data_IF_690595742735
#
_entry.id   IF_690595742735
#
_cell.length_a   1.000
_cell.length_b   1.000
_cell.length_c   1.000
_cell.angle_alpha   90.00
_cell.angle_beta   90.00
_cell.angle_gamma   90.00
#
_symmetry.space_group_name_H-M   'P 1'
#
loop_
_entity.id
_entity.type
_entity.pdbx_description
1 polymer ?
#
# COMPACT_ATOMS: atom_id res chain seq x y z
N UNK A 1 9.64 -16.41 5.07
CA UNK A 1 7.91 -16.61 5.15
C UNK A 1 8.27 -16.48 6.49
N UNK A 2 8.31 -16.67 7.41
CA UNK A 2 8.49 -16.18 9.03
C UNK A 2 8.64 -14.74 9.13
N UNK A 3 9.73 -14.63 8.85
CA UNK A 3 10.07 -13.05 9.15
C UNK A 3 9.26 -12.05 8.38
N UNK A 4 8.83 -11.97 7.30
CA UNK A 4 7.75 -10.94 6.84
C UNK A 4 6.38 -10.90 7.23
N UNK A 5 5.82 -12.52 7.74
CA UNK A 5 4.83 -12.52 8.02
C UNK A 5 4.52 -11.91 9.98
N UNK A 6 5.78 -11.77 10.30
CA UNK A 6 6.17 -11.22 11.41
C UNK A 6 6.41 -9.81 11.36
N UNK A 7 6.31 -9.02 10.40
CA UNK A 7 6.58 -7.69 10.12
C UNK A 7 5.45 -7.17 9.32
N UNK A 8 4.73 -8.06 9.56
CA UNK A 8 3.42 -7.82 8.46
C UNK A 8 2.65 -7.20 9.53
N UNK A 9 2.41 -8.21 11.03
CA UNK A 9 1.88 -8.40 12.44
C UNK A 9 2.27 -7.19 13.34
N UNK A 10 3.48 -6.59 12.89
CA UNK A 10 3.82 -5.64 13.58
C UNK A 10 3.21 -4.72 12.92
N UNK A 11 3.66 -4.26 11.65
CA UNK A 11 3.06 -2.99 10.90
C UNK A 11 1.48 -2.84 10.99
N UNK A 12 0.74 -4.06 11.04
CA UNK A 12 -0.69 -4.22 11.79
C UNK A 12 -0.69 -3.63 12.90
N UNK A 13 -0.60 -4.38 13.83
CA UNK A 13 -0.62 -3.63 15.31
C UNK A 13 -0.38 -1.95 15.47
N UNK A 14 0.83 -1.53 14.49
CA UNK A 14 0.99 -0.67 14.50
C UNK A 14 -0.14 1.02 13.89
N UNK A 15 -0.23 0.34 12.74
CA UNK A 15 -1.06 1.13 11.99
C UNK A 15 -2.85 0.51 11.65
N UNK A 16 -3.10 -0.51 11.55
CA UNK A 16 -4.40 -1.29 11.99
C UNK A 16 -5.09 -1.49 13.54
N UNK A 17 -3.89 -1.81 14.56
CA UNK A 17 -5.01 -2.02 15.93
C UNK A 17 -4.55 -0.84 16.73
N UNK A 18 -4.26 -0.06 16.20
CA UNK A 18 -5.14 0.99 17.56
C UNK A 18 -5.99 1.86 16.92
N UNK A 19 -7.25 1.05 16.58
CA UNK A 19 -8.77 1.26 16.91
C UNK A 19 -9.12 2.37 17.97
N UNK A 20 -8.00 3.60 17.52
CA UNK A 20 -8.02 4.94 18.57
C UNK A 20 -10.04 4.90 18.20
N UNK A 21 -10.53 5.20 19.23
CA UNK A 21 -12.06 5.78 19.32
C UNK A 21 -11.46 7.34 18.02
N UNK A 22 -12.55 6.95 16.45
CA UNK A 22 -12.23 7.70 15.94
C UNK A 22 -12.81 9.20 16.45
N UNK A 23 -12.01 10.37 16.47
CA UNK A 23 -12.54 11.43 17.31
C UNK A 23 -13.59 12.39 16.50
N UNK A 24 -14.45 12.51 17.27
CA UNK A 24 -15.61 13.29 16.29
C UNK A 24 -15.56 14.29 15.77
N UNK A 25 -13.80 14.65 15.65
CA UNK A 25 -13.31 15.75 14.96
C UNK A 25 -11.96 15.65 15.08
N UNK A 26 -11.61 15.23 13.31
CA UNK A 26 -10.16 15.28 13.47
C UNK A 26 -9.61 16.61 12.72
N UNK A 27 -9.06 17.38 14.38
CA UNK A 27 -8.91 18.99 14.11
C UNK A 27 -7.04 18.52 13.34
N UNK A 28 -6.73 19.06 12.38
CA UNK A 28 -5.85 19.58 11.66
C UNK A 28 -5.48 20.54 12.42
N UNK A 29 -4.55 19.60 13.70
CA UNK A 29 -3.73 20.12 14.52
C UNK A 29 -2.42 20.77 13.66
N UNK A 30 -1.69 21.98 13.95
CA UNK A 30 -0.21 22.30 13.09
C UNK A 30 0.86 21.34 13.68
N UNK A 31 0.41 20.17 14.28
CA UNK A 31 1.25 19.38 14.32
C UNK A 31 1.80 18.20 13.04
N UNK A 32 1.55 18.65 12.31
CA UNK A 32 2.16 17.52 10.76
C UNK A 32 3.03 18.10 10.58
N UNK A 33 3.90 17.41 10.80
CA UNK A 33 5.37 18.04 10.58
C UNK A 33 6.50 18.43 12.07
N UNK A 34 5.83 18.49 13.16
CA UNK A 34 6.60 18.03 14.76
C UNK A 34 7.35 16.80 14.76
N UNK A 35 8.86 16.36 15.15
CA UNK A 35 8.99 15.35 15.32
C UNK A 35 8.55 14.83 16.75
N UNK A 36 8.54 13.75 16.51
CA UNK A 36 7.81 12.99 17.87
C UNK A 36 8.79 13.08 19.12
N UNK A 37 8.23 13.93 20.16
CA UNK A 37 9.11 14.15 21.19
C UNK A 37 9.38 12.13 21.67
N UNK A 38 10.54 12.45 21.92
CA UNK A 38 11.35 10.87 22.17
C UNK A 38 10.34 10.10 23.24
N UNK A 39 10.48 9.09 23.27
CA UNK A 39 9.62 8.35 23.80
C UNK A 39 10.93 8.53 25.44
N UNK A 40 9.70 8.42 26.37
CA UNK A 40 11.30 9.13 27.56
C UNK A 40 11.76 7.40 28.00
N UNK A 41 13.10 6.99 27.89
CA UNK A 41 13.56 5.94 28.36
C UNK A 41 13.29 5.12 29.74
N UNK A 42 12.74 6.30 30.95
CA UNK A 42 12.40 6.17 32.36
C UNK A 42 11.26 5.32 32.58
N UNK A 43 10.69 4.67 31.61
CA UNK A 43 9.04 4.38 31.60
C UNK A 43 9.60 2.58 31.93
N UNK A 44 10.14 1.90 33.58
CA UNK A 44 10.64 0.67 33.42
C UNK A 44 9.76 -0.17 32.89
N UNK A 45 10.37 -1.14 32.24
CA UNK A 45 9.35 -2.38 32.00
C UNK A 45 9.63 -3.83 33.10
N UNK A 46 8.76 -4.18 33.67
CA UNK A 46 8.72 -4.86 34.79
C UNK A 46 7.34 -6.04 34.26
N UNK A 47 7.28 -6.42 33.22
CA UNK A 47 6.76 -7.76 32.90
C UNK A 47 7.40 -9.08 33.44
N UNK A 48 7.33 -9.38 34.74
CA UNK A 48 7.88 -10.75 35.48
C UNK A 48 7.26 -12.01 35.16
N UNK A 49 7.42 -12.52 34.17
CA UNK A 49 7.40 -13.77 33.89
C UNK A 49 7.60 -14.41 35.36
N UNK A 50 6.36 -15.14 36.10
CA UNK A 50 6.90 -16.44 36.98
C UNK A 50 6.50 -17.55 36.14
N UNK A 51 7.17 -17.98 35.94
CA UNK A 51 7.51 -19.44 35.46
C UNK A 51 6.72 -20.39 37.03
N UNK A 52 5.58 -21.53 36.78
CA UNK A 52 5.14 -21.84 37.86
C UNK A 52 4.62 -23.33 37.59
N UNK A 53 5.70 -24.40 37.36
CA UNK A 53 5.27 -25.80 36.77
C UNK A 53 4.15 -26.51 37.76
N UNK A 54 3.57 -27.29 36.96
CA UNK A 54 2.35 -28.06 37.60
C UNK A 54 1.13 -27.83 37.51
N UNK A 55 0.60 -28.68 36.07
CA UNK A 55 -0.92 -29.49 36.49
C UNK A 55 -1.06 -29.80 35.15
N UNK A 56 -1.42 -31.28 35.32
CA UNK A 56 -1.66 -31.67 34.47
C UNK A 56 -2.95 -32.02 34.26
N UNK A 57 -3.91 -31.75 33.50
CA UNK A 57 -5.11 -32.40 32.86
C UNK A 57 -5.29 -32.94 31.65
N UNK A 58 -5.76 -34.24 31.88
CA UNK A 58 -5.65 -34.97 30.44
C UNK A 58 -6.88 -34.72 29.69
N UNK A 59 -7.12 -34.42 28.64
CA UNK A 59 -8.47 -34.35 28.01
C UNK A 59 -8.70 -35.40 26.81
N UNK A 60 -9.27 -36.34 26.68
CA UNK A 60 -9.55 -37.05 25.56
C UNK A 60 -9.55 -36.72 24.90
N UNK A 61 -9.22 -37.81 23.17
CA UNK A 61 -9.54 -37.85 21.64
C UNK A 61 -10.50 -38.43 22.03
N UNK A 62 -11.70 -38.09 20.94
CA UNK A 62 -12.70 -38.79 20.20
C UNK A 62 -12.05 -38.74 18.61
N UNK A 63 -12.15 -39.81 18.14
CA UNK A 63 -11.66 -40.11 16.65
C UNK A 63 -12.90 -40.19 16.14
N UNK A 64 -13.43 -39.43 15.12
CA UNK A 64 -14.09 -39.75 14.10
C UNK A 64 -13.51 -39.97 12.61
N UNK A 65 -13.45 -40.99 11.49
CA UNK A 65 -12.79 -41.22 10.30
C UNK A 65 -14.05 -41.76 9.53
N UNK A 66 -13.94 -41.73 8.64
CA UNK A 66 -13.41 -40.65 7.38
C UNK A 66 -14.53 -39.87 5.90
N UNK A 67 -14.57 -39.45 5.27
CA UNK A 67 -14.51 -39.23 4.12
C UNK A 67 -13.83 -38.88 3.22
N UNK A 68 -13.12 -40.05 2.38
CA UNK A 68 -12.25 -39.62 1.39
C UNK A 68 -12.45 -39.10 0.18
N UNK A 69 -12.32 -37.77 0.13
CA UNK A 69 -12.31 -37.16 -1.19
C UNK A 69 -11.85 -35.64 -0.91
N UNK A 70 -10.26 -35.99 -0.39
CA UNK A 70 -9.85 -34.61 -1.03
C UNK A 70 -8.81 -34.93 -2.20
N UNK A 71 -9.70 -33.69 -3.19
CA UNK A 71 -8.27 -33.75 -4.37
C UNK A 71 -7.77 -32.70 -4.03
N UNK A 72 -6.47 -33.09 -3.71
CA UNK A 72 -5.36 -32.12 -3.25
C UNK A 72 -4.98 -31.54 -4.39
N UNK A 73 -5.52 -29.61 -3.98
CA UNK A 73 -4.64 -28.86 -5.49
C UNK A 73 -3.23 -29.14 -5.71
N UNK A 74 -2.70 -29.49 -6.29
CA UNK A 74 -1.54 -29.65 -6.52
C UNK A 74 -0.63 -28.49 -6.86
N UNK A 75 -0.14 -27.81 -5.53
CA UNK A 75 0.40 -26.49 -6.06
C UNK A 75 1.78 -26.58 -6.29
N UNK A 76 2.48 -27.88 -7.16
CA UNK A 76 3.41 -27.91 -7.93
C UNK A 76 3.91 -26.66 -9.03
N UNK A 77 2.17 -26.15 -9.68
CA UNK A 77 2.50 -24.96 -10.90
C UNK A 77 2.73 -24.02 -10.27
N UNK A 78 2.82 -23.70 -8.81
CA UNK A 78 2.67 -22.53 -7.91
C UNK A 78 4.07 -21.79 -7.82
N UNK A 79 5.87 -22.73 -8.08
CA UNK A 79 6.55 -22.46 -8.03
C UNK A 79 6.96 -21.39 -9.10
N UNK A 80 6.21 -21.46 -9.87
CA UNK A 80 6.43 -20.61 -11.16
C UNK A 80 6.82 -19.12 -10.94
N UNK A 81 6.08 -18.84 -9.95
CA UNK A 81 5.44 -17.28 -9.88
C UNK A 81 6.39 -16.57 -8.74
N UNK A 82 7.43 -17.46 -8.21
CA UNK A 82 8.56 -16.88 -6.89
C UNK A 82 9.41 -16.37 -7.80
N UNK A 83 9.61 -15.53 -9.02
CA UNK A 83 10.23 -14.77 -9.57
C UNK A 83 12.05 -15.27 -9.27
N UNK A 84 12.51 -16.56 -9.30
CA UNK A 84 13.24 -17.14 -9.20
C UNK A 84 13.69 -16.93 -10.68
N UNK A 85 13.90 -16.25 -11.63
CA UNK A 85 15.15 -16.77 -13.25
C UNK A 85 14.68 -16.30 -13.87
N UNK A 86 13.43 -14.76 -14.11
CA UNK A 86 13.28 -14.10 -15.61
C UNK A 86 13.27 -12.62 -14.47
N UNK A 87 13.25 -11.92 -15.40
CA UNK A 87 13.59 -10.42 -14.70
C UNK A 87 12.04 -10.07 -15.13
N UNK A 88 11.26 -10.02 -13.87
CA UNK A 88 9.43 -9.63 -13.45
C UNK A 88 9.67 -7.95 -13.47
N UNK A 89 10.67 -7.21 -14.77
CA UNK A 89 10.12 -6.07 -14.91
C UNK A 89 9.15 -5.29 -15.10
N UNK A 90 8.77 -4.35 -14.48
CA UNK A 90 7.41 -3.54 -14.49
C UNK A 90 6.65 -3.82 -15.61
N UNK A 91 5.95 -3.67 -15.76
CA UNK A 91 4.80 -3.86 -17.34
C UNK A 91 5.40 -2.38 -17.63
N UNK A 92 5.55 -2.17 -18.65
CA UNK A 92 5.79 -0.88 -19.74
C UNK A 92 4.77 0.10 -19.32
N UNK A 93 4.57 1.45 -18.71
CA UNK A 93 4.02 2.10 -18.44
C UNK A 93 2.33 2.19 -19.22
N UNK A 94 1.31 1.57 -18.86
CA UNK A 94 -0.01 1.20 -19.36
C UNK A 94 -0.92 2.81 -19.91
N UNK A 95 -0.14 2.62 -21.39
CA UNK A 95 -1.26 3.33 -22.25
C UNK A 95 -2.53 3.56 -21.92
N UNK A 96 -3.04 4.54 -21.70
CA UNK A 96 -5.08 4.62 -21.70
C UNK A 96 -5.46 4.67 -22.76
N UNK A 97 -4.83 4.43 -23.82
CA UNK A 97 -5.66 4.40 -25.06
C UNK A 97 -6.14 3.41 -25.92
N UNK A 98 -6.52 2.34 -24.40
CA UNK A 98 -7.80 1.59 -25.04
C UNK A 98 -9.18 1.32 -24.93
N UNK A 99 -9.35 1.58 -25.95
CA UNK A 99 -10.64 1.52 -26.52
C UNK A 99 -11.51 0.99 -25.21
N UNK A 100 -12.29 1.78 -24.40
CA UNK A 100 -12.89 1.71 -23.32
C UNK A 100 -14.37 0.95 -23.56
N UNK A 101 -15.23 0.22 -24.47
CA UNK A 101 -16.26 -0.13 -24.37
C UNK A 101 -16.27 -1.41 -22.93
N UNK A 102 -18.04 -1.18 -22.62
CA UNK A 102 -17.95 -1.99 -21.05
C UNK A 102 -18.90 -3.20 -22.19
N UNK A 103 -18.83 -4.34 -21.56
CA UNK A 103 -19.40 -5.24 -22.17
C UNK A 103 -20.00 -6.36 -21.41
N UNK A 104 -20.53 -7.36 -21.23
CA UNK A 104 -21.53 -8.58 -20.18
C UNK A 104 -20.33 -9.08 -19.55
N UNK A 105 -19.27 -9.23 -19.96
CA UNK A 105 -18.10 -9.99 -19.21
C UNK A 105 -17.04 -8.97 -18.82
N UNK A 106 -16.64 -7.46 -19.46
CA UNK A 106 -15.73 -6.61 -18.50
C UNK A 106 -16.72 -5.37 -18.25
N UNK A 107 -16.36 -4.63 -17.36
CA UNK A 107 -16.80 -2.88 -17.31
C UNK A 107 -16.45 -2.95 -15.59
N UNK A 108 -17.18 -1.54 -15.45
CA UNK A 108 -17.15 -0.96 -14.04
C UNK A 108 -18.67 -1.86 -13.17
N UNK A 109 -18.36 -1.27 -12.11
CA UNK A 109 -19.90 -1.37 -10.94
C UNK A 109 -19.14 -0.75 -9.38
N UNK A 110 -20.51 -0.36 -8.55
CA UNK A 110 -20.19 -0.14 -7.68
C UNK A 110 -21.20 -1.14 -6.43
N UNK A 111 -20.21 -0.71 -5.43
CA UNK A 111 -21.15 -1.59 -4.33
C UNK A 111 -21.19 -0.31 -3.29
N UNK A 112 -22.58 -0.48 -2.63
CA UNK A 112 -23.00 0.11 -1.46
C UNK A 112 -22.04 -0.34 -0.33
N UNK A 113 -21.16 0.75 0.55
CA UNK A 113 -20.35 0.30 1.55
C UNK A 113 -20.85 1.30 2.53
N UNK A 114 -20.52 0.91 3.97
CA UNK A 114 -21.01 1.83 5.02
C UNK A 114 -20.01 2.64 5.08
N UNK A 115 -20.03 3.88 5.60
CA UNK A 115 -18.74 4.82 6.32
C UNK A 115 -17.97 4.51 7.44
N UNK A 116 -18.98 3.50 8.26
CA UNK A 116 -17.70 2.94 8.97
C UNK A 116 -18.10 1.64 9.47
N UNK A 117 -17.13 0.79 9.11
CA UNK A 117 -17.63 -0.54 10.08
C UNK A 117 -17.52 -1.25 11.37
N UNK A 118 -16.78 0.00 11.91
CA UNK A 118 -16.61 0.20 13.60
C UNK A 118 -17.97 0.50 14.50
N UNK A 119 -18.86 1.27 13.78
CA UNK A 119 -19.93 1.73 14.26
C UNK A 119 -21.53 1.22 13.82
N UNK A 120 -21.84 0.13 14.70
CA UNK A 120 -22.97 -0.40 14.62
C UNK A 120 -24.20 0.10 14.06
N UNK A 121 -24.33 1.33 14.69
CA UNK A 121 -25.71 2.20 14.60
C UNK A 121 -25.16 3.35 13.17
N UNK A 122 -24.10 3.34 12.23
CA UNK A 122 -24.08 3.82 11.22
C UNK A 122 -24.62 3.02 10.08
N UNK A 123 -25.61 4.53 9.69
CA UNK A 123 -26.46 3.93 8.71
C UNK A 123 -26.30 4.73 7.24
N UNK A 124 -25.02 5.30 7.20
CA UNK A 124 -24.51 6.10 6.23
C UNK A 124 -24.00 5.34 5.21
N UNK A 125 -23.77 5.23 3.82
CA UNK A 125 -23.97 4.53 2.85
C UNK A 125 -23.17 5.48 1.72
N UNK A 126 -21.81 4.90 1.05
CA UNK A 126 -21.56 5.72 -0.04
C UNK A 126 -21.02 4.34 -0.90
N UNK A 127 -21.32 4.86 -2.47
CA UNK A 127 -20.55 4.13 -3.69
C UNK A 127 -19.16 3.46 -3.50
N UNK A 128 -18.61 2.68 -3.75
CA UNK A 128 -17.32 2.55 -3.59
C UNK A 128 -17.25 1.64 -5.01
N UNK A 129 -16.54 2.33 -5.80
CA UNK A 129 -16.17 2.13 -7.58
C UNK A 129 -15.57 0.74 -7.77
N UNK A 130 -16.00 -0.35 -8.63
CA UNK A 130 -15.01 -1.19 -8.55
C UNK A 130 -14.96 -1.66 -10.54
N UNK A 131 -13.82 -2.54 -10.80
CA UNK A 131 -13.84 -3.14 -12.04
C UNK A 131 -14.42 -4.02 -11.97
N UNK A 132 -14.43 -5.09 -13.22
CA UNK A 132 -14.48 -6.55 -13.64
C UNK A 132 -13.83 -6.94 -14.99
N UNK A 133 -13.75 -8.41 -15.17
CA UNK A 133 -13.25 -8.70 -16.15
C UNK A 133 -13.42 -10.77 -15.60
N UNK A 134 -14.23 -10.50 -16.62
CA UNK A 134 -14.99 -12.27 -16.43
C UNK A 134 -14.27 -13.20 -17.53
N UNK A 135 -13.44 -12.64 -18.57
CA UNK A 135 -13.40 -13.55 -19.87
C UNK A 135 -12.55 -14.77 -19.10
N UNK A 136 -11.99 -15.24 -18.13
CA UNK A 136 -11.06 -16.06 -18.14
C UNK A 136 -11.37 -16.71 -17.04
N UNK A 137 -12.20 -16.45 -16.38
CA UNK A 137 -13.33 -16.75 -14.93
C UNK A 137 -14.08 -17.80 -15.22
N UNK A 138 -14.30 -18.66 -14.21
CA UNK A 138 -15.44 -19.37 -13.80
C UNK A 138 -16.48 -18.85 -12.66
N UNK A 139 -17.58 -19.58 -12.57
CA UNK A 139 -17.96 -19.71 -11.00
C UNK A 139 -17.77 -20.08 -9.80
N UNK A 140 -17.19 -21.00 -10.31
CA UNK A 140 -15.85 -21.36 -9.08
C UNK A 140 -14.42 -21.94 -9.18
N UNK A 141 -13.97 -20.72 -10.29
CA UNK A 141 -12.79 -20.79 -10.33
C UNK A 141 -12.44 -19.88 -9.33
N UNK A 142 -10.71 -19.57 -9.56
CA UNK A 142 -10.22 -18.33 -8.17
C UNK A 142 -10.55 -16.90 -8.75
N UNK A 143 -10.84 -16.13 -7.94
CA UNK A 143 -10.79 -15.02 -7.42
C UNK A 143 -9.72 -14.02 -7.60
N UNK A 144 -9.22 -12.89 -8.30
CA UNK A 144 -8.19 -12.25 -8.20
C UNK A 144 -8.70 -10.67 -8.06
N UNK A 145 -8.26 -10.41 -6.92
CA UNK A 145 -8.59 -8.94 -6.43
C UNK A 145 -7.63 -7.81 -6.00
N UNK A 146 -7.34 -7.14 -7.24
CA UNK A 146 -6.70 -6.01 -6.72
C UNK A 146 -7.01 -4.71 -5.96
N UNK A 147 -6.52 -4.47 -4.71
CA UNK A 147 -7.17 -2.99 -4.25
C UNK A 147 -6.59 -2.18 -4.58
N UNK A 148 -7.36 -1.29 -4.83
CA UNK A 148 -7.19 0.26 -5.08
C UNK A 148 -6.16 1.16 -4.05
N UNK A 149 -5.08 2.04 -4.62
CA UNK A 149 -4.24 2.77 -3.90
C UNK A 149 -4.81 4.29 -3.95
N UNK A 150 -3.51 5.28 -3.45
CA UNK A 150 -3.99 6.41 -3.02
C UNK A 150 -4.16 7.07 -4.33
N UNK A 151 -5.13 6.84 -5.05
CA UNK A 151 -5.70 7.49 -6.55
C UNK A 151 -6.53 7.10 -7.19
N UNK A 152 -7.52 7.42 -8.19
CA UNK A 152 -8.04 7.12 -9.17
C UNK A 152 -7.64 5.55 -9.68
N UNK A 153 -8.87 4.85 -9.58
CA UNK A 153 -8.92 3.45 -10.49
C UNK A 153 -9.16 3.57 -11.98
N UNK A 154 -8.33 3.02 -12.49
CA UNK A 154 -8.69 2.90 -13.90
C UNK A 154 -8.95 1.46 -14.57
N UNK A 155 -9.71 1.27 -15.50
CA UNK A 155 -10.26 -0.11 -16.06
C UNK A 155 -9.05 -1.09 -17.07
N UNK A 156 -8.07 0.10 -17.23
CA UNK A 156 -7.01 -0.41 -18.28
C UNK A 156 -6.24 -1.62 -17.06
N UNK A 157 -6.31 -1.81 -15.72
CA UNK A 157 -6.11 -2.32 -15.07
C UNK A 157 -6.40 -4.26 -15.43
N UNK A 158 -7.76 -4.10 -15.34
CA UNK A 158 -8.36 -5.00 -15.56
C UNK A 158 -8.66 -5.38 -16.80
N UNK A 159 -8.13 -4.67 -17.96
CA UNK A 159 -8.29 -5.23 -19.37
C UNK A 159 -7.04 -5.40 -20.30
N UNK A 160 -6.14 -4.98 -19.37
CA UNK A 160 -4.64 -5.07 -20.84
C UNK A 160 -4.22 -6.23 -20.03
N UNK A 161 -4.35 -7.21 -20.65
CA UNK A 161 -4.03 -8.68 -20.99
C UNK A 161 -2.54 -8.67 -20.62
N UNK A 162 -1.66 -7.24 -21.06
CA UNK A 162 -0.01 -7.85 -21.14
C UNK A 162 0.26 -7.12 -19.78
N UNK A 163 -0.69 -6.63 -18.67
CA UNK A 163 -0.13 -6.13 -17.21
C UNK A 163 0.52 -7.93 -16.47
N UNK A 164 1.62 -8.00 -15.98
CA UNK A 164 1.78 -9.17 -14.98
C UNK A 164 0.47 -9.85 -14.45
N UNK A 165 -0.53 -9.10 -13.68
CA UNK A 165 -1.49 -9.75 -12.65
C UNK A 165 -2.43 -10.62 -13.76
N UNK A 166 -2.36 -9.30 -14.52
CA UNK A 166 -3.76 -10.28 -16.23
C UNK A 166 -3.07 -11.32 -16.45
N UNK A 167 -2.06 -11.66 -16.94
CA UNK A 167 -0.83 -12.66 -17.32
C UNK A 167 -1.41 -13.83 -16.35
N UNK A 168 -1.31 -13.72 -15.19
CA UNK A 168 -1.43 -14.56 -14.42
C UNK A 168 -2.89 -14.79 -14.60
N UNK A 169 -4.01 -13.86 -14.09
CA UNK A 169 -5.49 -14.37 -14.21
C UNK A 169 -5.94 -15.18 -15.56
N UNK A 170 -5.37 -15.49 -16.55
CA UNK A 170 -5.70 -16.06 -17.68
C UNK A 170 -5.08 -17.46 -17.74
N UNK A 171 -3.55 -17.51 -16.93
CA UNK A 171 -3.35 -18.59 -17.03
C UNK A 171 -3.75 -19.51 -15.66
N UNK A 172 -4.40 -18.95 -15.02
CA UNK A 172 -5.46 -20.09 -13.94
C UNK A 172 -6.68 -20.36 -13.84
N UNK A 173 -7.38 -19.57 -14.85
CA UNK A 173 -8.85 -18.94 -15.35
C UNK A 173 -9.36 -18.40 -14.25
N UNK A 174 -8.78 -17.17 -13.60
CA UNK A 174 -9.55 -16.60 -12.51
C UNK A 174 -10.28 -15.29 -13.38
N UNK A 175 -11.76 -14.79 -12.49
CA UNK A 175 -12.22 -13.82 -12.21
C UNK A 175 -11.32 -12.96 -12.05
N UNK A 176 -11.47 -11.54 -12.49
CA UNK A 176 -10.67 -10.52 -12.11
C UNK A 176 -11.15 -9.49 -11.78
N UNK A 177 -10.92 -8.75 -10.61
CA UNK A 177 -11.34 -7.51 -9.58
C UNK A 177 -10.42 -6.65 -9.26
N UNK A 178 -10.93 -5.33 -9.69
CA UNK A 178 -10.16 -4.51 -8.98
C UNK A 178 -11.01 -3.37 -8.10
N UNK A 179 -10.66 -2.98 -6.94
CA UNK A 179 -11.82 -2.58 -6.22
C UNK A 179 -10.86 -0.98 -6.09
N UNK A 180 -11.94 -0.10 -5.92
CA UNK A 180 -11.31 1.24 -6.17
C UNK A 180 -10.96 1.74 -3.88
N UNK A 181 -10.09 2.61 -3.73
CA UNK A 181 -10.23 2.51 -2.17
C UNK A 181 -11.12 3.97 -1.98
N UNK A 182 -11.62 3.57 -1.05
CA UNK A 182 -12.26 4.89 -0.22
C UNK A 182 -11.82 5.92 -0.04
N UNK A 183 -12.12 7.33 -0.27
CA UNK A 183 -11.65 8.57 -0.83
C UNK A 183 -10.83 8.93 -2.03
N UNK A 184 -10.86 7.93 -2.47
CA UNK A 184 -10.00 8.18 -3.88
C UNK A 184 -11.22 7.82 -5.51
N UNK A 185 -10.37 8.57 -6.22
CA UNK A 185 -11.02 8.25 -7.49
C UNK A 185 -12.66 9.12 -7.49
N UNK A 186 -13.81 7.96 -7.50
CA UNK A 186 -15.25 8.15 -7.72
C UNK A 186 -15.65 7.73 -6.37
N UNK A 187 -14.81 6.60 -5.42
CA UNK A 187 -15.23 6.59 -4.54
C UNK A 187 -15.33 7.27 -3.41
N UNK A 188 -15.93 8.05 -3.18
CA UNK A 188 -16.28 9.55 -1.99
C UNK A 188 -17.45 9.55 -1.37
N UNK A 189 -17.32 9.17 0.02
CA UNK A 189 -18.11 9.69 0.74
C UNK A 189 -19.06 10.61 1.01
N UNK A 190 -19.00 11.80 -0.16
CA UNK A 190 -19.33 13.05 -0.30
C UNK A 190 -19.21 13.88 1.06
N UNK A 191 -18.17 13.50 2.39
CA UNK A 191 -17.89 14.85 3.01
C UNK A 191 -16.20 14.77 3.03
N UNK A 192 -15.71 16.08 3.40
CA UNK A 192 -14.62 16.30 3.55
C UNK A 192 -13.83 15.75 5.31
N UNK A 193 -14.63 15.31 5.69
CA UNK A 193 -14.10 14.44 6.85
C UNK A 193 -13.37 12.98 6.55
N UNK A 194 -12.06 13.56 7.04
CA UNK A 194 -10.72 11.72 6.89
C UNK A 194 -11.31 10.85 7.89
N UNK A 195 -12.02 11.21 8.87
CA UNK A 195 -12.37 10.08 9.83
C UNK A 195 -12.08 8.81 9.98
N UNK A 196 -13.15 8.72 8.40
CA UNK A 196 -13.37 7.24 7.92
C UNK A 196 -12.25 7.00 6.71
N UNK A 197 -11.23 8.13 6.52
CA UNK A 197 -10.02 7.10 5.22
C UNK A 197 -8.64 6.84 6.34
N UNK A 198 -8.74 5.29 6.80
CA UNK A 198 -8.56 4.44 7.26
C UNK A 198 -8.10 2.98 6.49
N UNK A 199 -6.74 2.84 6.99
CA UNK A 199 -6.34 1.19 6.14
C UNK A 199 -7.14 0.31 6.78
N UNK A 200 -7.71 0.29 8.02
CA UNK A 200 -8.39 -0.51 8.61
C UNK A 200 -9.80 -0.10 8.24
N UNK A 201 -10.92 0.27 7.91
CA UNK A 201 -12.30 0.35 6.90
C UNK A 201 -11.82 0.23 5.53
N UNK A 202 -10.44 0.12 5.06
CA UNK A 202 -10.54 -0.30 3.83
C UNK A 202 -10.44 -1.58 3.29
N UNK A 203 -9.92 -2.44 4.62
CA UNK A 203 -9.63 -4.42 4.76
C UNK A 203 -10.88 -4.33 4.89
N UNK A 204 -12.38 -3.48 5.63
CA UNK A 204 -13.46 -4.19 5.75
C UNK A 204 -14.05 -3.86 4.59
N UNK A 205 -13.97 -2.74 3.88
CA UNK A 205 -14.37 -2.55 2.55
C UNK A 205 -14.06 -4.11 1.90
N UNK A 206 -12.83 -4.17 1.89
CA UNK A 206 -12.86 -5.65 0.71
C UNK A 206 -13.08 -6.77 1.27
N UNK A 207 -13.27 -6.98 2.56
CA UNK A 207 -14.11 -7.99 3.34
C UNK A 207 -15.43 -7.59 2.73
N UNK A 208 -16.44 -6.80 2.76
CA UNK A 208 -17.45 -7.05 2.60
C UNK A 208 -17.92 -6.65 1.23
N UNK A 209 -16.98 -6.28 0.18
CA UNK A 209 -16.94 -6.54 -1.43
C UNK A 209 -17.08 -8.15 -1.56
N UNK A 210 -16.27 -8.84 -1.12
CA UNK A 210 -16.08 -10.58 -1.50
C UNK A 210 -17.08 -11.14 -1.04
N UNK A 211 -17.52 -10.99 0.17
CA UNK A 211 -18.87 -11.33 0.79
C UNK A 211 -19.86 -11.10 -0.05
N UNK A 212 -19.80 -9.73 -0.83
CA UNK A 212 -21.36 -9.24 -1.70
C UNK A 212 -21.21 -10.35 -2.91
N UNK A 213 -19.97 -10.46 -3.50
CA UNK A 213 -19.45 -11.23 -5.07
C UNK A 213 -20.39 -12.88 -4.74
N UNK A 214 -19.78 -13.17 -3.90
CA UNK A 214 -20.15 -14.41 -3.44
C UNK A 214 -21.58 -14.34 -3.22
N UNK A 215 -22.29 -14.00 -2.45
CA UNK A 215 -23.68 -14.37 -2.46
C UNK A 215 -24.55 -13.60 -4.04
N UNK A 216 -24.27 -12.76 -4.56
CA UNK A 216 -24.40 -11.64 -5.57
C UNK A 216 -24.63 -12.65 -6.99
N UNK A 217 -22.91 -12.82 -6.90
CA UNK A 217 -22.90 -13.16 -8.29
C UNK A 217 -22.04 -15.00 -8.31
N UNK A 218 -22.35 -15.64 -6.91
CA UNK A 218 -21.70 -17.00 -6.44
C UNK A 218 -20.38 -17.30 -6.87
N UNK A 219 -19.61 -16.23 -6.47
CA UNK A 219 -18.01 -16.02 -6.68
C UNK A 219 -17.01 -17.07 -5.45
N UNK A 220 -17.95 -18.22 -5.73
CA UNK A 220 -17.08 -19.03 -3.81
C UNK A 220 -15.79 -19.13 -4.82
N UNK A 221 -15.23 -19.26 -5.52
CA UNK A 221 -13.74 -19.86 -5.56
C UNK A 221 -12.85 -19.24 -4.85
N UNK A 222 -11.70 -19.92 -4.34
CA UNK A 222 -10.47 -18.96 -3.80
C UNK A 222 -10.44 -17.52 -4.28
N UNK A 223 -10.23 -16.48 -3.18
CA UNK A 223 -9.54 -15.46 -3.52
C UNK A 223 -8.58 -15.18 -3.34
N UNK A 224 -7.70 -14.17 -3.75
CA UNK A 224 -6.59 -14.09 -3.85
C UNK A 224 -6.37 -12.61 -3.96
N UNK A 225 -5.86 -11.56 -2.89
CA UNK A 225 -5.57 -10.03 -3.25
C UNK A 225 -4.39 -9.55 -3.51
N UNK A 226 -4.45 -8.43 -4.53
CA UNK A 226 -3.01 -8.24 -5.13
C UNK A 226 -3.13 -6.25 -4.76
N UNK A 227 -2.00 -5.97 -4.87
CA UNK A 227 -1.56 -4.90 -4.66
C UNK A 227 -0.37 -4.25 -4.89
N UNK A 228 0.29 -3.23 -5.05
CA UNK A 228 1.41 -2.43 -5.56
C UNK A 228 1.93 -1.36 -4.33
N UNK A 229 2.81 -1.34 -3.63
CA UNK A 229 2.99 -0.36 -2.48
C UNK A 229 2.31 0.22 -1.55
N UNK A 230 1.47 0.80 -0.98
CA UNK A 230 0.70 0.68 0.34
C UNK A 230 -0.47 -0.28 -0.29
N UNK A 231 -1.41 -0.52 -0.92
CA UNK A 231 -1.68 -1.63 -1.83
C UNK A 231 -1.14 -2.89 -1.82
N UNK A 232 -0.07 -3.07 -2.08
CA UNK A 232 0.99 -4.21 -1.44
C UNK A 232 0.85 -4.79 -0.22
N UNK A 233 1.00 -3.46 0.33
CA UNK A 233 0.46 -4.13 2.10
C UNK A 233 -0.95 -4.26 2.63
N UNK A 234 -1.74 -3.46 1.87
CA UNK A 234 -3.36 -3.85 1.98
C UNK A 234 -3.55 -5.59 1.96
N UNK A 235 -2.97 -5.73 1.01
CA UNK A 235 -3.21 -7.07 -0.07
C UNK A 235 -2.63 -8.45 1.29
N UNK A 236 -1.53 -7.86 1.65
CA UNK A 236 -0.85 -8.64 3.08
C UNK A 236 -1.90 -8.63 4.00
N UNK A 237 -2.29 -7.54 4.84
CA UNK A 237 -2.96 -7.52 5.93
C UNK A 237 -4.28 -8.15 5.31
N UNK A 238 -5.44 -7.73 4.43
CA UNK A 238 -6.53 -8.50 4.08
C UNK A 238 -6.61 -9.77 4.50
N UNK A 239 -5.36 -10.71 3.71
CA UNK A 239 -4.88 -11.76 3.96
C UNK A 239 -4.75 -12.33 5.61
N UNK A 240 -3.93 -11.27 6.29
CA UNK A 240 -3.74 -12.09 8.03
C UNK A 240 -4.72 -11.85 8.52
N UNK A 241 -5.59 -10.69 7.98
CA UNK A 241 -6.69 -10.15 9.09
C UNK A 241 -8.30 -11.16 8.59
N UNK A 242 -8.44 -11.47 7.30
CA UNK A 242 -9.24 -12.43 7.04
C UNK A 242 -9.26 -13.68 6.12
N UNK A 243 -7.83 -14.83 7.02
CA UNK A 243 -7.87 -15.68 6.32
C UNK A 243 -9.08 -16.51 5.98
N UNK A 244 -10.08 -16.89 6.44
CA UNK A 244 -11.24 -17.50 6.08
C UNK A 244 -11.65 -17.05 4.87
N UNK A 245 -11.57 -15.49 4.50
CA UNK A 245 -12.50 -15.36 3.36
C UNK A 245 -11.30 -15.16 1.86
N UNK A 246 -9.87 -14.79 2.41
CA UNK A 246 -8.85 -15.05 1.59
C UNK A 246 -8.11 -15.96 1.12
N UNK A 247 -7.69 -16.77 0.10
CA UNK A 247 -6.81 -17.47 0.13
C UNK A 247 -5.71 -17.31 -0.13
N UNK A 248 -4.74 -16.12 -0.35
CA UNK A 248 -3.40 -15.68 -0.50
C UNK A 248 -3.65 -13.99 -0.92
N UNK A 249 -2.05 -13.51 -0.76
CA UNK A 249 -1.65 -12.14 -1.06
C UNK A 249 -0.65 -11.95 -2.24
N UNK A 250 -0.64 -11.63 -2.88
CA UNK A 250 0.69 -10.87 -3.65
C UNK A 250 0.79 -9.26 -3.16
N UNK A 251 1.19 -8.73 -2.64
CA UNK A 251 1.81 -7.86 -2.53
C UNK A 251 3.52 -7.18 -3.24
N UNK A 252 3.24 -6.40 -4.12
CA UNK A 252 4.27 -6.01 -5.18
C UNK A 252 4.99 -4.81 -4.10
N UNK A 253 6.27 -4.59 -4.27
CA UNK A 253 6.61 -3.70 -3.23
C UNK A 253 6.13 -3.06 -2.22
N UNK A 254 5.26 -3.67 -1.59
CA UNK A 254 4.17 -3.37 -0.21
C UNK A 254 5.63 -2.92 0.92
N UNK A 255 5.13 -2.08 1.60
CA UNK A 255 6.48 -1.89 2.99
C UNK A 255 5.10 -3.18 3.71
N UNK A 256 6.49 -3.71 4.06
CA UNK A 256 6.23 -4.95 5.31
C UNK A 256 5.86 -4.22 6.59
N UNK A 257 6.88 -3.29 6.71
CA UNK A 257 7.52 -2.33 7.43
C UNK A 257 7.18 -0.73 7.19
N UNK A 258 6.43 -0.38 7.73
CA UNK A 258 6.46 1.19 7.47
C UNK A 258 6.51 1.69 8.63
N UNK A 259 7.46 2.96 8.45
CA UNK A 259 8.20 3.95 9.39
C UNK A 259 7.87 4.88 8.76
N UNK A 260 7.74 6.18 9.66
CA UNK A 260 7.27 7.72 9.90
C UNK A 260 8.93 8.47 9.23
N UNK A 261 9.71 7.92 9.37
CA UNK A 261 10.98 8.22 9.00
C UNK A 261 11.93 7.32 8.21
N UNK A 262 11.72 7.47 6.95
CA UNK A 262 12.30 6.42 6.12
C UNK A 262 13.00 6.65 5.13
N UNK A 263 14.57 7.18 6.01
CA UNK A 263 15.82 7.85 5.46
C UNK A 263 16.33 6.96 4.61
N UNK A 264 16.24 5.00 4.70
CA UNK A 264 16.66 3.93 3.91
C UNK A 264 16.04 3.93 2.82
N UNK A 265 15.05 4.51 2.59
CA UNK A 265 14.70 4.80 0.83
C UNK A 265 16.07 5.85 0.30
N UNK A 266 16.24 6.84 0.99
CA UNK A 266 16.98 7.25 0.16
C UNK A 266 18.56 6.77 0.26
N UNK A 267 18.94 6.28 1.10
CA UNK A 267 20.56 5.03 0.73
C UNK A 267 20.13 4.78 0.31
N UNK A 268 18.72 3.46 -0.36
CA UNK A 268 18.81 2.93 -1.69
C UNK A 268 19.19 3.63 -3.02
N UNK A 269 18.43 4.81 -3.05
CA UNK A 269 19.12 6.22 -4.29
C UNK A 269 20.22 6.02 -4.23
N UNK A 270 20.66 6.64 -3.28
CA UNK A 270 22.05 7.06 -3.33
C UNK A 270 23.02 5.78 -3.88
N UNK A 271 22.69 4.47 -3.19
CA UNK A 271 23.76 3.18 -3.71
C UNK A 271 23.22 2.90 -5.37
N UNK A 272 21.64 3.27 -6.05
CA UNK A 272 21.81 3.07 -7.10
C UNK A 272 22.14 4.07 -7.97
N UNK A 273 22.55 5.21 -7.76
CA UNK A 273 23.37 6.72 -8.54
C UNK A 273 24.43 6.29 -8.51
N UNK A 274 25.15 5.35 -7.49
CA UNK A 274 26.57 5.32 -7.19
C UNK A 274 26.66 3.86 -8.15
N UNK A 275 26.33 2.67 -7.87
CA UNK A 275 26.25 1.69 -8.94
C UNK A 275 26.33 2.09 -10.52
N UNK A 276 25.29 3.10 -10.81
CA UNK A 276 25.41 3.44 -12.00
C UNK A 276 26.46 4.25 -12.67
N UNK A 277 26.75 5.72 -11.51
CA UNK A 277 28.26 6.13 -11.97
C UNK A 277 29.00 6.72 -10.73
N UNK A 278 29.88 6.33 -10.58
CA UNK A 278 30.51 6.95 -9.62
C UNK A 278 31.44 8.51 -9.92
N UNK A 279 30.87 9.28 -10.44
CA UNK A 279 31.24 10.29 -11.23
C UNK A 279 29.85 11.08 -10.93
N UNK A 280 28.81 10.41 -11.10
CA UNK A 280 27.32 11.10 -11.07
C UNK A 280 27.35 11.04 -9.63
N UNK A 281 27.51 10.46 -9.07
CA UNK A 281 27.58 9.95 -7.56
C UNK A 281 28.08 11.51 -6.70
N UNK A 282 29.40 11.67 -6.97
CA UNK A 282 30.69 12.69 -6.60
C UNK A 282 29.80 13.80 -6.83
N UNK A 283 29.64 14.03 -7.98
CA UNK A 283 28.21 15.37 -8.37
C UNK A 283 27.65 15.56 -7.52
N UNK A 284 26.58 14.86 -7.68
CA UNK A 284 25.38 14.82 -6.99
C UNK A 284 25.36 15.40 -5.30
N UNK A 285 26.34 14.56 -4.56
CA UNK A 285 26.76 14.97 -3.46
C UNK A 285 27.32 15.94 -3.30
N UNK A 286 28.48 16.77 -3.94
CA UNK A 286 28.56 17.64 -4.54
C UNK A 286 28.02 19.22 -4.34
N UNK A 287 27.00 19.15 -5.51
CA UNK A 287 26.03 19.69 -5.43
C UNK A 287 24.75 19.95 -4.05
N UNK A 288 24.16 19.15 -3.34
CA UNK A 288 23.73 19.11 -2.51
C UNK A 288 24.37 19.53 -1.06
N UNK A 289 25.80 19.06 -1.19
CA UNK A 289 26.66 19.65 0.04
C UNK A 289 26.58 21.60 -0.22
N UNK A 290 27.02 21.72 -1.12
CA UNK A 290 26.77 23.09 -1.79
C UNK A 290 25.59 24.01 -1.62
N UNK A 291 24.94 23.01 -2.47
CA UNK A 291 23.24 23.86 -1.66
C UNK A 291 23.13 23.90 -0.42
N UNK A 292 23.31 23.22 0.59
CA UNK A 292 23.21 23.27 1.93
C UNK A 292 24.07 24.49 2.29
N UNK A 293 25.22 24.69 1.85
CA UNK A 293 26.09 26.01 2.08
C UNK A 293 25.76 26.99 1.71
N UNK A 294 24.62 27.29 0.26
CA UNK A 294 24.03 28.59 0.39
C UNK A 294 22.89 28.47 0.61
N UNK A 295 22.47 27.62 1.52
CA UNK A 295 21.00 28.02 2.02
C UNK A 295 21.37 28.69 3.11
N UNK A 296 22.68 28.50 4.14
CA UNK A 296 23.37 28.98 5.39
C UNK A 296 23.50 30.51 5.10
N UNK A 297 24.03 31.03 3.60
CA UNK A 297 24.46 32.39 3.64
C UNK A 297 23.17 33.62 2.95
N UNK A 298 23.17 34.37 3.25
CA UNK A 298 22.33 35.40 2.06
C UNK A 298 22.48 35.38 0.77
N UNK A 299 23.89 35.91 0.26
CA UNK A 299 24.01 35.73 -1.07
C UNK A 299 23.51 34.63 -2.07
N UNK A 300 24.11 33.56 -1.03
CA UNK A 300 24.04 32.07 -1.39
C UNK A 300 21.97 32.03 -1.80
N UNK A 301 21.81 32.07 -0.89
CA UNK A 301 20.14 32.58 -1.12
C UNK A 301 19.56 33.04 -2.58
N UNK A 302 20.42 34.34 -2.98
CA UNK A 302 19.78 34.92 -4.09
C UNK A 302 20.22 34.16 -4.80
N UNK A 303 21.58 33.30 -4.72
CA UNK A 303 21.95 32.52 -6.01
C UNK A 303 20.68 31.58 -6.43
N UNK A 304 20.64 30.55 -5.10
CA UNK A 304 19.52 29.95 -5.16
C UNK A 304 18.39 30.19 -5.64
N UNK A 305 17.90 31.56 -5.56
CA UNK A 305 16.82 32.21 -6.16
C UNK A 305 16.56 32.49 -7.49
N UNK A 306 18.19 32.76 -8.07
CA UNK A 306 18.32 33.42 -9.74
C UNK A 306 18.18 31.48 -10.44
N UNK A 307 18.63 30.79 -9.89
CA UNK A 307 19.04 29.65 -10.17
C UNK A 307 17.30 28.80 -10.43
N UNK A 308 16.87 28.33 -9.28
CA UNK A 308 15.59 27.64 -9.39
C UNK A 308 14.08 28.86 -9.15
N UNK A 309 14.45 29.72 -8.90
CA UNK A 309 13.18 30.96 -9.58
C UNK A 309 12.42 30.48 -8.15
N UNK A 310 12.00 30.06 -7.38
CA UNK A 310 11.32 29.73 -6.12
C UNK A 310 10.17 31.26 -5.67
N UNK A 311 9.17 30.46 -5.42
CA UNK A 311 7.99 31.08 -5.03
C UNK A 311 7.36 30.75 -3.69
N UNK A 312 7.51 31.33 -2.42
CA UNK A 312 7.79 32.80 -2.35
C UNK A 312 9.55 33.23 -2.38
N UNK A 313 9.79 34.19 -3.42
CA UNK A 313 11.02 34.42 -3.71
C UNK A 313 12.40 34.51 -2.49
N UNK A 314 13.32 33.74 -2.61
CA UNK A 314 14.17 33.78 -1.31
C UNK A 314 15.10 35.26 -1.89
N UNK A 315 16.13 35.66 -0.46
CA UNK A 315 15.98 37.29 -0.86
C UNK A 315 17.44 36.89 -0.21
N UNK A 316 18.52 37.93 -0.39
CA UNK A 316 20.34 38.58 0.13
C UNK A 316 19.71 38.90 1.29
N UNK A 317 18.41 39.54 1.85
CA UNK A 317 18.31 39.86 3.13
C UNK A 317 18.98 39.40 4.42
N UNK A 318 19.86 39.94 5.36
CA UNK A 318 20.73 39.16 6.42
C UNK A 318 18.99 39.36 7.30
N UNK A 319 18.17 40.49 7.50
CA UNK A 319 17.13 40.49 8.63
C UNK A 319 15.74 39.71 7.76
N UNK A 320 16.12 39.05 6.74
CA UNK A 320 14.79 37.74 6.35
C UNK A 320 15.42 36.55 6.42
N UNK A 321 14.92 36.09 7.72
CA UNK A 321 15.10 34.45 7.93
C UNK A 321 13.88 33.62 7.24
N UNK A 322 14.34 33.08 6.53
CA UNK A 322 14.29 31.61 5.77
C UNK A 322 13.73 30.23 6.82
N UNK A 323 12.52 29.80 6.48
CA UNK A 323 12.04 28.90 7.69
C UNK A 323 12.84 27.51 7.11
N UNK A 324 12.98 26.69 8.15
CA UNK A 324 13.78 25.90 8.20
C UNK A 324 12.81 24.42 7.02
N UNK A 325 11.39 24.88 6.76
CA UNK A 325 10.49 24.08 6.17
C UNK A 325 10.64 24.46 4.94
N UNK A 326 10.95 25.60 4.81
CA UNK A 326 11.37 25.90 3.17
C UNK A 326 12.45 25.81 2.78
N UNK A 327 13.05 25.84 3.62
CA UNK A 327 14.53 25.03 2.99
C UNK A 327 14.11 23.73 2.92
N UNK A 328 13.80 22.76 3.78
CA UNK A 328 13.51 21.23 3.19
C UNK A 328 12.76 20.88 2.88
N UNK A 329 11.93 21.75 2.08
CA UNK A 329 11.15 21.86 0.63
C UNK A 329 11.41 21.56 -0.68
N UNK A 330 12.49 22.67 -0.52
CA UNK A 330 13.47 22.77 -1.64
C UNK A 330 14.89 21.66 -1.98
N UNK A 331 15.00 21.42 -0.67
CA UNK A 331 15.71 20.08 -0.40
C UNK A 331 14.73 18.55 -1.29
N UNK A 332 13.94 18.54 -0.43
CA UNK A 332 12.91 17.07 -1.18
C UNK A 332 12.66 17.30 -2.81
N UNK A 333 11.88 18.72 -3.39
CA UNK A 333 12.00 19.01 -4.92
C UNK A 333 12.79 18.54 -5.44
N UNK A 334 14.40 18.49 -5.21
CA UNK A 334 15.72 18.65 -5.61
C UNK A 334 15.44 16.96 -5.81
N UNK A 335 15.86 16.40 -4.48
CA UNK A 335 15.96 15.28 -4.21
C UNK A 335 15.07 13.78 -4.68
N UNK A 336 13.60 14.70 -5.13
CA UNK A 336 12.21 13.84 -5.40
C UNK A 336 12.84 13.56 -6.81
N UNK A 337 13.29 14.42 -7.85
CA UNK A 337 13.57 14.04 -8.82
C UNK A 337 14.53 12.35 -9.24
N UNK A 338 15.41 12.60 -8.14
CA UNK A 338 16.17 11.36 -7.99
C UNK A 338 15.20 10.34 -7.38
N UNK A 339 14.38 10.32 -6.78
CA UNK A 339 13.80 9.21 -6.20
C UNK A 339 12.46 8.98 -7.45
N UNK A 340 11.99 9.65 -8.25
CA UNK A 340 11.26 9.03 -9.16
C UNK A 340 11.89 8.01 -10.26
N UNK A 341 13.36 8.96 -10.29
CA UNK A 341 14.23 8.27 -11.52
C UNK A 341 14.71 6.53 -11.08
N UNK A 342 14.94 6.60 -9.70
CA UNK A 342 15.30 5.47 -9.56
C UNK A 342 13.83 4.60 -9.20
N UNK A 343 13.29 4.80 -9.18
CA UNK A 343 11.59 4.11 -8.84
C UNK A 343 10.99 3.98 -9.71
N UNK A 344 10.74 4.37 -11.15
CA UNK A 344 10.02 4.15 -12.39
C UNK A 344 11.16 3.79 -13.62
N UNK A 345 12.56 3.94 -13.50
CA UNK A 345 13.36 3.57 -14.73
C UNK A 345 13.88 2.11 -13.70
N UNK A 346 14.11 1.60 -14.86
CA UNK A 346 14.71 -0.24 -14.97
C UNK A 346 16.42 -0.02 -14.36
N UNK A 347 16.92 0.85 -13.61
CA UNK A 347 17.86 1.09 -13.10
C UNK A 347 18.62 0.18 -11.93
N UNK A 348 17.70 -1.07 -12.05
CA UNK A 348 17.69 -1.82 -10.57
C UNK A 348 18.07 -3.21 -11.31
#
# INVERSE_FOLDING_TARGET
MWQIQTLTLQNMKRWINPVFPVPDRVEITDNVGKRPQFFNPTVSSSLHIKANSNNAIKLRSSRSKPSTSSKKIDFKKWNKFTGKGEHVLLPPPVSESIQQLDTADQGQDWIEQTWDHFNVYEEHTFRQKWYYNYKFGSDKGPNFLMIGGEGPESGSWTRNEDVAWMTYAKAVGANVFLLEHRYYGESKLGTNDLQYLTSAQMLYDVATFIRSQQVTKGRTGPWITFGGSYPGALAAWSREWFPELIAGAVGSSGPVLAKDDFYEYLEVVEDVIKRHSQKCYDRTKEAFETLYKLTQDPEGRATIQQKFKLSPAWTSDPAVTIDELDMNDVFEALYGMYQGTVQYNALD
#
